data_IF_795922061502
#
_entry.id   IF_795922061502
#
_cell.length_a   1.000
_cell.length_b   1.000
_cell.length_c   1.000
_cell.angle_alpha   90.00
_cell.angle_beta   90.00
_cell.angle_gamma   90.00
#
_symmetry.space_group_name_H-M   'P 1'
#
loop_
_entity.id
_entity.type
_entity.pdbx_description
1 polymer ?
#
# COMPACT_ATOMS: atom_id res chain seq x y z
N UNK A 1 15.53 21.99 -10.88
CA UNK A 1 14.67 22.70 -9.71
C UNK A 1 15.17 22.81 -8.28
N UNK A 2 15.10 24.41 -7.91
CA UNK A 2 15.69 24.75 -6.79
C UNK A 2 15.10 23.76 -5.36
N UNK A 3 16.37 23.09 -5.11
CA UNK A 3 16.44 22.01 -3.35
C UNK A 3 15.30 22.71 -2.37
N UNK A 4 14.59 21.97 -2.14
CA UNK A 4 13.68 22.20 -0.94
C UNK A 4 14.21 21.77 -0.12
N UNK A 5 14.85 22.26 1.11
CA UNK A 5 15.16 22.28 2.67
C UNK A 5 14.28 22.02 3.19
N UNK A 6 12.91 22.35 3.40
CA UNK A 6 11.85 22.21 4.44
C UNK A 6 10.51 22.07 3.87
N UNK A 7 9.74 21.29 4.10
CA UNK A 7 8.48 21.17 3.93
C UNK A 7 7.04 21.00 5.38
N UNK A 8 6.02 21.78 4.68
CA UNK A 8 5.27 21.70 5.89
C UNK A 8 4.39 20.62 5.65
N UNK A 9 4.37 19.33 6.21
CA UNK A 9 2.98 18.25 6.05
C UNK A 9 1.64 18.97 6.97
N UNK A 10 0.93 18.38 6.33
CA UNK A 10 -0.65 18.97 6.75
C UNK A 10 -1.33 17.47 6.75
N UNK A 11 -2.75 17.83 7.23
CA UNK A 11 -3.73 16.46 7.27
C UNK A 11 -4.99 17.73 7.16
N UNK A 12 -5.91 17.23 6.27
CA UNK A 12 -6.91 18.23 5.44
C UNK A 12 -6.18 19.61 5.51
N UNK A 13 -7.08 20.72 6.27
CA UNK A 13 -6.50 22.06 5.98
C UNK A 13 -5.58 22.47 7.27
N UNK A 14 -5.28 21.33 8.00
CA UNK A 14 -4.31 21.56 9.53
C UNK A 14 -2.93 21.67 9.02
N UNK A 15 -1.82 21.75 9.90
CA UNK A 15 -0.62 21.70 9.97
C UNK A 15 -0.39 21.10 10.69
N UNK A 16 0.38 19.77 10.17
CA UNK A 16 0.80 18.41 11.11
C UNK A 16 2.33 18.73 12.10
N UNK A 17 3.26 19.49 10.98
CA UNK A 17 4.38 19.67 11.30
C UNK A 17 5.45 20.08 10.09
N UNK A 18 6.45 20.27 10.48
CA UNK A 18 7.65 20.56 9.41
C UNK A 18 8.83 19.16 9.50
N UNK A 19 9.21 19.20 8.19
CA UNK A 19 10.17 18.37 7.77
C UNK A 19 11.03 19.49 7.21
N UNK A 20 12.32 18.78 7.68
CA UNK A 20 13.72 19.67 7.49
C UNK A 20 14.97 18.93 7.33
N UNK A 21 15.68 19.18 6.05
CA UNK A 21 16.87 18.26 5.62
C UNK A 21 18.12 18.83 6.54
N UNK A 22 18.89 17.72 7.30
CA UNK A 22 19.44 17.95 8.12
C UNK A 22 21.21 17.82 7.62
N UNK A 23 22.42 18.19 8.20
CA UNK A 23 23.29 18.51 7.67
C UNK A 23 23.75 16.91 7.16
N UNK A 24 23.57 15.92 7.85
CA UNK A 24 23.89 14.66 7.61
C UNK A 24 22.57 13.81 6.66
N UNK A 25 22.08 14.46 5.66
CA UNK A 25 20.81 14.20 4.47
C UNK A 25 19.94 13.23 5.35
N UNK A 26 19.78 13.49 6.78
CA UNK A 26 18.35 12.73 6.84
C UNK A 26 17.30 13.81 7.38
N UNK A 27 16.22 13.76 7.25
CA UNK A 27 14.89 14.57 7.23
C UNK A 27 14.32 14.19 8.54
N UNK A 28 14.96 15.48 9.25
CA UNK A 28 13.96 15.62 10.40
C UNK A 28 12.71 16.36 10.61
N UNK A 29 11.88 15.27 12.06
CA UNK A 29 10.31 15.86 11.34
C UNK A 29 9.92 16.56 13.02
N UNK A 30 9.16 18.07 13.04
CA UNK A 30 8.45 18.35 14.56
C UNK A 30 7.31 18.73 14.26
N UNK A 31 6.44 18.58 14.97
CA UNK A 31 5.41 19.08 15.27
C UNK A 31 4.92 20.49 15.08
N UNK A 32 3.70 21.04 14.53
CA UNK A 32 3.51 22.07 15.05
C UNK A 32 2.63 22.19 16.52
N UNK A 33 2.85 23.01 17.54
CA UNK A 33 2.27 23.62 18.70
C UNK A 33 0.67 23.59 18.42
N UNK A 34 0.36 24.05 17.56
CA UNK A 34 -1.49 23.42 17.23
C UNK A 34 -2.13 21.97 17.02
N UNK A 35 -0.79 21.54 16.19
CA UNK A 35 -1.14 19.78 16.05
C UNK A 35 -1.09 19.00 17.64
N UNK A 36 -0.04 19.49 18.16
CA UNK A 36 0.02 19.10 19.47
C UNK A 36 -0.99 19.28 20.58
N UNK A 37 -1.68 20.06 20.88
CA UNK A 37 -3.28 20.40 21.42
C UNK A 37 -4.73 19.45 20.87
N UNK A 38 -4.47 19.32 18.99
CA UNK A 38 -5.54 18.92 18.63
C UNK A 38 -5.54 17.62 17.75
N UNK A 39 -3.90 17.13 17.89
CA UNK A 39 -4.15 16.17 16.79
C UNK A 39 -3.58 14.90 17.00
N UNK A 40 -3.37 13.76 16.67
CA UNK A 40 -3.10 12.64 16.74
C UNK A 40 -1.41 11.93 16.62
N UNK A 41 -0.58 11.23 16.98
CA UNK A 41 0.00 10.85 16.57
C UNK A 41 0.11 10.33 15.12
N UNK A 42 1.14 10.57 14.23
CA UNK A 42 1.02 10.23 12.72
C UNK A 42 1.90 9.08 12.47
N UNK A 43 2.40 8.34 13.49
CA UNK A 43 3.25 7.04 13.83
C UNK A 43 3.71 6.92 15.26
N UNK A 44 2.17 6.04 16.12
CA UNK A 44 2.41 5.62 17.02
C UNK A 44 3.86 5.58 17.80
N UNK A 45 4.67 4.93 16.88
CA UNK A 45 5.85 4.44 17.28
C UNK A 45 7.21 4.78 17.10
N UNK A 46 6.85 5.41 15.78
CA UNK A 46 8.63 6.57 15.69
C UNK A 46 8.55 7.71 15.66
N UNK A 47 6.68 8.61 16.04
CA UNK A 47 6.43 9.85 16.04
C UNK A 47 5.55 10.01 17.03
N UNK A 48 5.49 9.59 18.38
CA UNK A 48 4.63 9.91 19.40
C UNK A 48 4.51 11.51 19.43
N UNK A 49 3.15 11.90 20.06
CA UNK A 49 2.50 13.25 19.59
C UNK A 49 2.80 13.80 21.24
N UNK A 50 4.29 14.29 20.44
CA UNK A 50 5.69 14.94 21.97
C UNK A 50 6.06 16.10 20.89
N UNK A 51 6.62 17.42 22.11
CA UNK A 51 6.97 18.41 21.76
C UNK A 51 8.68 18.43 21.32
N UNK A 52 9.37 17.40 20.46
CA UNK A 52 10.94 17.59 19.99
C UNK A 52 10.91 17.26 18.48
N UNK A 53 12.09 17.56 18.47
CA UNK A 53 12.35 17.64 16.74
C UNK A 53 12.66 15.82 17.39
N UNK A 54 12.14 14.96 15.99
CA UNK A 54 12.81 14.12 15.52
C UNK A 54 13.52 13.62 14.59
N UNK A 55 14.33 12.58 14.83
CA UNK A 55 15.14 12.61 13.12
C UNK A 55 15.38 10.90 13.26
N UNK A 56 15.31 10.47 11.92
CA UNK A 56 15.31 9.07 11.41
C UNK A 56 16.53 7.82 12.16
N UNK A 57 16.72 7.10 12.90
CA UNK A 57 17.91 6.66 13.12
C UNK A 57 18.27 5.58 12.17
N UNK A 58 17.28 5.06 11.27
CA UNK A 58 17.62 3.93 10.17
C UNK A 58 17.77 4.86 8.39
N UNK A 59 18.13 4.37 8.58
CA UNK A 59 18.84 4.86 6.63
C UNK A 59 18.03 4.53 5.60
N UNK A 60 17.34 3.57 5.44
CA UNK A 60 16.84 2.52 4.53
C UNK A 60 15.59 3.51 3.80
N UNK A 61 14.95 4.25 4.50
CA UNK A 61 14.09 5.07 3.52
C UNK A 61 14.62 6.53 3.52
N UNK A 62 15.42 6.35 2.73
CA UNK A 62 16.29 7.44 1.98
C UNK A 62 16.62 8.99 3.74
N UNK A 63 16.78 8.41 4.25
CA UNK A 63 16.70 9.28 5.85
C UNK A 63 15.33 9.92 6.18
N UNK A 64 14.50 9.44 5.43
CA UNK A 64 12.87 9.34 6.04
C UNK A 64 12.32 8.79 7.44
N UNK A 65 11.44 9.29 7.79
CA UNK A 65 10.18 8.44 8.56
C UNK A 65 9.63 7.63 8.02
N UNK A 66 9.16 6.01 8.17
CA UNK A 66 8.39 5.24 7.21
C UNK A 66 6.95 5.87 6.77
N UNK A 67 6.35 7.04 7.79
CA UNK A 67 4.84 7.46 7.82
C UNK A 67 5.33 8.25 6.27
N UNK A 68 6.35 9.04 5.90
CA UNK A 68 6.22 10.06 4.72
C UNK A 68 7.21 8.94 3.57
N UNK A 69 7.31 7.84 3.77
CA UNK A 69 8.18 6.53 2.76
C UNK A 69 6.72 6.28 1.99
N UNK A 70 5.61 5.85 2.69
CA UNK A 70 4.31 5.44 2.39
C UNK A 70 3.74 6.45 1.21
N UNK A 71 4.02 7.55 1.78
CA UNK A 71 3.38 9.05 0.57
C UNK A 71 4.06 8.95 -0.86
N UNK A 72 5.45 8.31 -0.58
CA UNK A 72 5.83 8.37 -2.23
C UNK A 72 5.60 7.04 -2.96
N UNK A 73 5.84 7.32 -4.60
CA UNK A 73 5.38 6.22 -5.16
C UNK A 73 7.06 5.25 -5.01
N UNK A 74 6.71 4.03 -5.25
CA UNK A 74 7.69 3.06 -5.20
C UNK A 74 7.74 2.43 -6.82
N UNK A 75 8.24 1.57 -7.28
CA UNK A 75 8.59 1.24 -8.40
C UNK A 75 7.63 1.69 -9.98
N UNK A 76 6.66 1.22 -9.99
CA UNK A 76 6.06 2.01 -10.63
C UNK A 76 5.88 3.80 -10.96
N UNK A 77 5.15 4.37 -10.08
CA UNK A 77 5.38 5.57 -10.17
C UNK A 77 6.44 6.39 -9.91
N UNK A 78 7.97 6.09 -9.03
CA UNK A 78 8.90 6.20 -9.38
C UNK A 78 9.76 5.99 -10.98
N UNK A 79 9.26 4.76 -11.32
CA UNK A 79 9.47 4.95 -13.16
C UNK A 79 8.80 6.26 -14.44
N UNK A 80 7.91 6.52 -13.27
CA UNK A 80 6.90 7.51 -14.63
C UNK A 80 7.23 8.71 -14.08
N UNK A 81 7.76 8.81 -12.65
CA UNK A 81 8.00 9.82 -12.02
C UNK A 81 9.88 10.22 -12.89
N UNK A 82 10.22 9.51 -13.01
CA UNK A 82 11.85 9.46 -13.37
C UNK A 82 11.83 9.50 -14.86
N UNK A 83 11.17 9.28 -15.50
CA UNK A 83 10.92 9.32 -17.23
C UNK A 83 10.19 10.57 -17.46
N UNK A 84 9.39 11.22 -16.92
CA UNK A 84 8.67 12.29 -17.17
C UNK A 84 9.76 14.14 -16.60
N UNK A 85 10.64 13.47 -15.64
CA UNK A 85 11.80 14.61 -15.56
C UNK A 85 12.54 14.59 -16.29
N UNK A 86 13.23 13.62 -17.10
CA UNK A 86 13.83 13.09 -17.95
C UNK A 86 13.47 13.77 -19.50
N UNK A 87 12.10 13.44 -19.65
CA UNK A 87 11.43 14.20 -20.85
C UNK A 87 11.49 15.68 -20.55
N UNK A 88 11.30 16.19 -19.31
CA UNK A 88 11.79 17.95 -19.37
C UNK A 88 12.66 17.97 -19.06
N UNK A 89 13.85 17.34 -19.70
CA UNK A 89 15.11 17.93 -19.37
C UNK A 89 16.01 17.87 -17.71
N UNK A 90 15.44 17.54 -17.18
CA UNK A 90 15.54 17.37 -15.57
C UNK A 90 16.02 16.34 -15.10
N UNK A 91 17.09 16.14 -14.03
CA UNK A 91 17.75 15.24 -14.03
C UNK A 91 17.44 14.61 -12.45
N UNK A 92 16.41 13.31 -12.18
CA UNK A 92 15.83 12.92 -11.63
C UNK A 92 16.80 12.37 -9.89
N UNK A 93 17.79 12.32 -10.14
CA UNK A 93 18.90 12.02 -9.59
C UNK A 93 20.00 12.94 -8.33
N UNK A 94 19.22 14.60 -8.74
CA UNK A 94 19.19 15.55 -8.62
C UNK A 94 18.35 15.68 -7.29
N UNK A 95 17.47 15.15 -7.41
CA UNK A 95 15.73 15.52 -6.87
C UNK A 95 16.48 14.73 -4.97
N UNK A 96 15.89 15.49 -4.35
CA UNK A 96 16.15 14.85 -2.30
C UNK A 96 14.76 13.98 -1.96
N UNK A 97 14.71 13.67 -1.07
CA UNK A 97 13.83 13.00 -1.28
C UNK A 97 12.25 14.27 -0.46
N UNK A 98 12.57 15.06 0.23
CA UNK A 98 11.81 16.34 0.20
C UNK A 98 11.57 17.08 -1.13
N UNK A 99 11.98 16.97 -2.44
CA UNK A 99 11.62 17.24 -3.22
C UNK A 99 10.50 16.49 -3.79
N UNK A 100 11.15 14.80 -3.79
CA UNK A 100 9.97 14.04 -3.94
C UNK A 100 8.64 13.87 -3.87
N UNK A 101 8.43 13.97 -1.94
CA UNK A 101 7.60 14.64 -1.23
C UNK A 101 6.49 15.96 -1.90
N UNK A 102 7.36 16.92 -2.24
CA UNK A 102 6.86 18.05 -2.88
C UNK A 102 5.92 17.96 -3.98
N UNK A 103 6.66 16.97 -4.93
CA UNK A 103 6.05 16.42 -6.44
C UNK A 103 5.03 15.58 -6.11
N UNK A 104 4.75 14.71 -4.98
CA UNK A 104 3.69 13.95 -4.59
C UNK A 104 2.44 15.02 -3.94
N UNK A 105 2.91 15.91 -3.27
CA UNK A 105 2.37 17.06 -2.64
C UNK A 105 0.71 16.81 -2.37
N UNK A 106 -0.60 17.36 -2.63
CA UNK A 106 -2.25 16.61 -2.71
C UNK A 106 -2.06 15.00 -3.25
N UNK A 107 -1.91 14.57 -4.00
CA UNK A 107 -1.96 13.28 -4.84
C UNK A 107 -1.51 12.04 -4.27
N UNK A 108 -1.01 11.96 -2.89
CA UNK A 108 0.07 10.59 -2.39
C UNK A 108 -1.50 9.90 -2.06
N UNK A 109 -1.10 8.80 -1.69
CA UNK A 109 -1.75 7.74 -0.96
C UNK A 109 -1.87 8.31 0.98
N UNK A 110 -3.33 8.07 1.24
CA UNK A 110 -3.61 8.17 2.64
C UNK A 110 -4.06 9.78 3.01
N UNK A 111 -3.53 10.48 3.79
CA UNK A 111 -3.98 11.89 3.94
C UNK A 111 -3.21 12.74 4.50
N UNK A 112 -1.87 12.57 4.41
CA UNK A 112 -1.06 13.42 4.71
C UNK A 112 -0.89 14.08 3.40
N UNK A 113 -0.40 15.47 3.87
CA UNK A 113 0.00 16.43 2.19
C UNK A 113 0.96 17.05 2.26
N UNK A 114 1.89 17.83 1.72
CA UNK A 114 2.82 18.45 1.08
C UNK A 114 3.57 19.63 0.98
N UNK A 115 3.65 20.64 1.44
CA UNK A 115 3.64 22.39 1.01
C UNK A 115 4.87 23.22 1.39
N UNK A 116 5.64 23.65 0.12
CA UNK A 116 4.98 24.05 -1.34
C UNK A 116 5.20 22.57 -1.98
N UNK A 117 3.88 22.77 -2.84
CA UNK A 117 3.66 21.33 -3.61
C UNK A 117 4.13 22.20 -5.00
N UNK A 118 4.75 20.95 -6.10
CA UNK A 118 5.45 21.01 -7.47
C UNK A 118 4.56 20.55 -7.98
N UNK A 119 3.40 21.03 -9.13
CA UNK A 119 2.77 20.51 -9.94
C UNK A 119 3.27 20.43 -11.48
N UNK A 120 3.00 19.36 -11.72
CA UNK A 120 3.14 19.66 -13.06
C UNK A 120 1.74 19.69 -14.26
N UNK A 121 1.68 20.15 -15.04
CA UNK A 121 0.80 20.59 -16.16
C UNK A 121 -0.59 19.63 -15.99
N UNK A 122 -1.82 19.78 -15.33
CA UNK A 122 -2.69 19.23 -15.51
C UNK A 122 -3.71 18.69 -17.17
N UNK A 123 -3.18 17.50 -18.28
CA UNK A 123 -3.93 17.26 -18.92
C UNK A 123 -5.14 16.47 -18.76
N UNK A 124 -5.87 16.46 -20.14
CA UNK A 124 -7.26 15.69 -19.77
C UNK A 124 -7.04 14.27 -19.98
N UNK A 125 -7.37 13.51 -19.46
CA UNK A 125 -7.33 12.19 -19.47
C UNK A 125 -8.54 11.41 -20.31
N UNK A 126 -7.61 9.92 -21.16
CA UNK A 126 -8.92 9.12 -21.60
C UNK A 126 -9.05 8.01 -21.01
N UNK A 127 -10.69 7.87 -20.94
CA UNK A 127 -11.26 7.15 -20.50
C UNK A 127 -10.76 5.33 -21.00
N UNK A 128 -10.07 5.51 -22.32
CA UNK A 128 -9.66 4.24 -22.61
C UNK A 128 -8.94 3.65 -21.97
N UNK A 129 -9.17 2.21 -21.66
CA UNK A 129 -8.21 1.82 -20.85
C UNK A 129 -7.32 0.80 -21.07
N UNK A 130 -7.80 0.18 -22.35
CA UNK A 130 -6.89 -0.62 -23.54
C UNK A 130 -5.74 0.15 -23.67
N UNK A 131 -5.97 1.82 -24.48
CA UNK A 131 -5.17 2.19 -24.60
C UNK A 131 -3.98 2.59 -23.99
N UNK A 132 -4.54 3.34 -22.74
CA UNK A 132 -3.49 3.36 -21.23
C UNK A 132 -2.79 1.98 -20.98
N UNK A 133 -3.64 1.22 -20.69
CA UNK A 133 -2.69 -0.20 -21.11
C UNK A 133 -1.52 -0.32 -22.19
N UNK A 134 -1.58 0.13 -23.04
CA UNK A 134 -0.83 -0.18 -24.15
C UNK A 134 0.36 0.90 -23.72
N UNK A 135 0.34 2.08 -23.48
CA UNK A 135 0.62 3.21 -23.35
C UNK A 135 1.72 2.46 -21.97
N UNK A 136 0.82 1.97 -21.12
CA UNK A 136 2.37 1.59 -19.99
C UNK A 136 3.22 0.51 -20.09
N UNK A 137 2.24 -0.33 -21.19
CA UNK A 137 3.70 -1.12 -21.72
C UNK A 137 4.73 -0.75 -22.19
N UNK A 138 4.69 0.37 -23.09
CA UNK A 138 5.83 1.23 -23.83
C UNK A 138 6.82 1.25 -22.81
N UNK A 139 6.22 1.92 -22.17
CA UNK A 139 7.14 2.59 -20.55
C UNK A 139 7.95 1.53 -20.35
N UNK A 140 7.42 0.09 -20.35
CA UNK A 140 7.76 -0.88 -19.45
C UNK A 140 8.88 -1.53 -20.06
N UNK A 141 8.52 -0.99 -22.16
CA UNK A 141 9.46 -1.46 -23.05
C UNK A 141 10.41 -0.58 -22.95
N UNK A 142 10.72 0.50 -22.83
CA UNK A 142 11.39 1.90 -22.70
C UNK A 142 11.48 2.13 -23.96
N UNK A 143 10.46 2.16 -24.78
CA UNK A 143 9.78 3.07 -25.83
C UNK A 143 9.10 4.27 -25.13
N UNK A 144 9.28 5.25 -26.48
CA UNK A 144 8.47 6.80 -26.68
C UNK A 144 6.83 6.22 -26.37
N UNK A 145 6.37 7.31 -25.59
CA UNK A 145 4.91 7.39 -25.21
C UNK A 145 5.00 8.85 -24.79
N UNK A 146 3.89 9.18 -25.79
CA UNK A 146 3.55 10.62 -25.70
C UNK A 146 2.69 10.61 -24.87
N UNK A 147 2.13 9.85 -24.38
CA UNK A 147 0.85 9.78 -22.95
C UNK A 147 1.74 9.67 -21.51
N UNK A 148 2.79 10.20 -21.39
CA UNK A 148 3.53 9.98 -20.08
C UNK A 148 3.39 10.73 -19.33
N UNK A 149 2.84 12.62 -19.37
CA UNK A 149 1.98 13.18 -18.03
C UNK A 149 1.30 12.16 -18.05
N UNK A 150 -0.09 12.12 -18.99
CA UNK A 150 -0.94 11.34 -18.66
C UNK A 150 -1.19 10.11 -17.51
N UNK A 151 -0.46 10.00 -18.11
CA UNK A 151 0.00 8.46 -16.91
C UNK A 151 0.87 8.65 -15.86
N UNK A 152 1.57 9.83 -15.62
CA UNK A 152 1.98 10.17 -14.25
C UNK A 152 1.05 10.99 -13.39
N UNK A 153 0.15 11.81 -14.21
CA UNK A 153 -0.89 12.27 -13.40
C UNK A 153 -1.99 10.75 -12.37
N UNK A 154 -2.28 10.31 -13.53
CA UNK A 154 -3.34 8.92 -13.38
C UNK A 154 -2.09 7.61 -12.38
N UNK A 155 -1.43 7.61 -12.29
CA UNK A 155 -0.46 6.67 -11.42
C UNK A 155 0.75 6.77 -11.01
N UNK A 156 1.21 8.33 -11.23
CA UNK A 156 2.65 8.31 -11.04
C UNK A 156 3.06 8.57 -9.15
N UNK A 157 2.08 8.55 -8.20
CA UNK A 157 1.83 8.69 -7.45
C UNK A 157 1.61 7.21 -6.04
N UNK A 158 1.16 6.32 -7.05
CA UNK A 158 0.58 4.56 -6.76
C UNK A 158 1.83 3.83 -6.37
N UNK A 159 1.89 3.18 -5.25
CA UNK A 159 2.56 2.36 -4.64
C UNK A 159 2.69 0.78 -5.66
N UNK A 160 3.77 0.27 -5.22
CA UNK A 160 3.60 -1.17 -6.16
C UNK A 160 4.31 -1.55 -7.34
N UNK A 161 4.64 -2.43 -7.86
CA UNK A 161 5.62 -2.57 -9.06
C UNK A 161 4.84 -2.43 -10.47
N UNK A 162 3.78 -2.92 -10.34
CA UNK A 162 2.21 -3.40 -11.99
C UNK A 162 2.09 -1.64 -11.83
N UNK A 163 2.26 -2.06 -13.68
CA UNK A 163 1.21 -0.76 -13.97
C UNK A 163 -0.25 -0.17 -13.39
N UNK A 164 -0.25 1.11 -13.25
CA UNK A 164 -1.88 1.16 -12.28
C UNK A 164 -1.89 2.75 -12.28
N UNK A 165 -3.38 3.01 -12.78
CA UNK A 165 -3.97 4.17 -12.73
C UNK A 165 -4.97 4.42 -11.38
N UNK A 166 -4.78 5.55 -10.89
CA UNK A 166 -5.99 6.19 -10.02
C UNK A 166 -6.98 6.97 -10.73
N UNK A 167 -7.77 6.49 -11.10
CA UNK A 167 -9.14 7.12 -11.59
C UNK A 167 -10.49 7.47 -10.64
N UNK A 168 -11.56 7.98 -11.07
CA UNK A 168 -12.58 8.45 -10.44
C UNK A 168 -13.72 7.39 -11.19
N UNK A 169 -14.48 6.50 -10.70
CA UNK A 169 -15.92 6.09 -11.51
C UNK A 169 -16.94 6.24 -10.24
N UNK A 170 -18.11 6.65 -11.26
CA UNK A 170 -19.35 6.83 -10.55
C UNK A 170 -19.21 7.39 -8.69
N UNK A 171 -18.22 8.60 -9.42
CA UNK A 171 -17.75 9.33 -7.98
C UNK A 171 -16.81 8.72 -6.45
N UNK A 172 -16.72 7.54 -6.96
CA UNK A 172 -15.88 6.74 -6.28
C UNK A 172 -14.57 6.92 -7.08
N UNK A 173 -13.34 6.57 -6.08
CA UNK A 173 -11.71 6.77 -6.30
C UNK A 173 -11.76 5.62 -6.26
N UNK A 174 -10.98 4.81 -7.92
CA UNK A 174 -10.66 3.24 -8.05
C UNK A 174 -9.07 3.62 -8.23
N UNK A 175 -8.12 2.24 -8.23
CA UNK A 175 -7.26 2.02 -8.46
C UNK A 175 -7.47 0.49 -9.58
N UNK A 176 -7.13 0.86 -10.91
CA UNK A 176 -7.09 -0.38 -11.88
C UNK A 176 -5.56 -0.95 -12.42
N UNK A 177 -5.11 -1.52 -12.34
CA UNK A 177 -4.03 -2.39 -12.63
C UNK A 177 -4.10 -2.64 -13.91
N UNK A 178 -3.21 -3.07 -14.57
CA UNK A 178 -3.09 -3.31 -16.12
C UNK A 178 -1.83 -4.70 -15.91
N UNK A 179 -1.98 -5.26 -16.99
CA UNK A 179 -0.82 -6.70 -16.99
C UNK A 179 0.74 -5.55 -17.16
N UNK A 180 1.55 -6.12 -16.32
CA UNK A 180 3.18 -5.78 -16.77
C UNK A 180 3.27 -7.26 -17.95
N UNK A 181 4.67 -6.94 -18.60
CA UNK A 181 5.07 -7.75 -19.62
C UNK A 181 5.04 -9.05 -19.67
N UNK A 182 5.53 -9.39 -18.35
CA UNK A 182 6.08 -10.59 -17.37
C UNK A 182 4.71 -11.52 -17.18
N UNK A 183 3.17 -10.65 -16.80
CA UNK A 183 2.02 -10.91 -16.57
C UNK A 183 1.47 -11.49 -17.63
N UNK A 184 0.64 -12.44 -17.26
CA UNK A 184 -0.21 -13.60 -18.64
C UNK A 184 -1.56 -12.43 -18.95
N UNK A 185 -2.42 -13.03 -19.57
CA UNK A 185 -3.42 -12.25 -20.23
C UNK A 185 -4.62 -12.34 -18.82
N UNK A 186 -4.22 -13.28 -18.40
CA UNK A 186 -5.32 -13.82 -17.32
C UNK A 186 -5.33 -13.11 -16.02
N UNK A 187 -3.54 -12.51 -15.66
CA UNK A 187 -3.59 -11.67 -14.60
C UNK A 187 -4.31 -10.58 -13.85
N UNK A 188 -5.56 -9.85 -14.59
CA UNK A 188 -6.78 -8.93 -13.71
C UNK A 188 -7.90 -10.00 -13.32
N UNK A 189 -8.41 -11.02 -14.28
CA UNK A 189 -9.03 -11.94 -13.78
C UNK A 189 -9.16 -12.53 -12.56
N UNK A 190 -7.63 -13.03 -12.57
CA UNK A 190 -6.76 -13.95 -11.42
C UNK A 190 -6.89 -13.42 -9.89
N UNK A 191 -6.20 -11.75 -10.37
CA UNK A 191 -6.44 -10.89 -9.08
C UNK A 191 -8.19 -10.89 -8.97
N UNK A 192 -8.77 -11.01 -9.65
CA UNK A 192 -10.20 -10.57 -9.11
C UNK A 192 -11.04 -11.64 -8.42
N UNK A 193 -10.59 -12.85 -8.97
CA UNK A 193 -10.76 -14.05 -8.76
C UNK A 193 -10.39 -14.46 -6.86
N UNK A 194 -9.20 -14.00 -6.68
CA UNK A 194 -8.59 -14.24 -5.54
C UNK A 194 -9.27 -13.45 -4.37
N UNK A 195 -9.44 -11.93 -4.90
CA UNK A 195 -10.58 -11.03 -4.16
C UNK A 195 -11.90 -11.50 -3.98
N UNK A 196 -12.56 -11.97 -4.88
CA UNK A 196 -14.11 -12.42 -4.38
C UNK A 196 -13.69 -14.21 -3.68
N UNK A 197 -12.43 -15.03 -3.85
CA UNK A 197 -11.85 -15.82 -2.74
C UNK A 197 -12.01 -15.45 -1.53
N UNK A 198 -11.26 -14.38 -1.00
CA UNK A 198 -10.96 -13.77 0.06
C UNK A 198 -12.27 -13.53 0.41
N UNK A 199 -13.30 -12.70 -0.01
CA UNK A 199 -14.52 -12.36 0.28
C UNK A 199 -15.30 -13.69 1.24
N UNK A 200 -15.28 -14.20 0.32
CA UNK A 200 -15.65 -15.38 0.50
C UNK A 200 -15.58 -16.43 1.75
N UNK A 201 -14.39 -16.37 1.80
CA UNK A 201 -13.46 -16.29 3.24
C UNK A 201 -13.64 -15.52 4.56
N UNK A 202 -14.69 -14.21 4.55
CA UNK A 202 -14.39 -13.51 5.77
C UNK A 202 -13.86 -12.64 5.73
N UNK A 203 -12.93 -12.42 4.66
CA UNK A 203 -11.75 -11.75 4.93
C UNK A 203 -12.28 -10.01 4.34
N UNK A 204 -11.72 -9.23 5.10
CA UNK A 204 -12.31 -7.41 4.68
C UNK A 204 -11.62 -7.44 3.27
N UNK A 205 -12.08 -6.99 2.68
CA UNK A 205 -12.08 -6.53 1.18
C UNK A 205 -12.94 -5.04 0.45
N UNK A 206 -11.88 -4.37 0.05
CA UNK A 206 -12.77 -2.98 -0.61
C UNK A 206 -13.83 -4.06 -1.71
N UNK A 207 -14.42 -3.08 -2.50
CA UNK A 207 -15.07 -2.66 -3.82
C UNK A 207 -14.08 -3.73 -4.84
N UNK A 208 -14.44 -4.74 -5.34
CA UNK A 208 -13.44 -5.20 -6.53
C UNK A 208 -13.79 -5.19 -8.16
N UNK A 209 -13.64 -4.95 -8.98
CA UNK A 209 -14.61 -4.79 -10.05
C UNK A 209 -12.97 -5.58 -11.38
N UNK A 210 -14.26 -6.30 -12.06
CA UNK A 210 -13.08 -7.09 -13.61
C UNK A 210 -13.63 -5.84 -14.43
N UNK A 211 -12.77 -5.22 -14.76
CA UNK A 211 -13.19 -3.94 -15.67
C UNK A 211 -12.79 -4.51 -17.80
N UNK A 212 -13.96 -4.49 -18.52
CA UNK A 212 -13.72 -5.23 -19.60
C UNK A 212 -12.59 -4.44 -20.54
N UNK A 213 -12.32 -5.85 -21.21
CA UNK A 213 -10.85 -5.06 -21.71
C UNK A 213 -11.17 -6.09 -23.68
N UNK A 214 -10.47 -5.22 -25.01
CA UNK A 214 -10.40 -6.12 -25.95
C UNK A 214 -8.95 -7.14 -25.98
N UNK A 215 -8.17 -6.84 -25.21
CA UNK A 215 -6.71 -6.94 -25.34
C UNK A 215 -7.04 -8.80 -24.10
N UNK A 216 -7.48 -8.50 -23.30
CA UNK A 216 -6.82 -9.56 -21.97
C UNK A 216 -8.39 -10.74 -21.78
N UNK A 217 -8.50 -10.87 -20.52
CA UNK A 217 -9.76 -11.57 -19.78
C UNK A 217 -10.34 -9.84 -18.79
N UNK A 218 -10.11 -8.59 -18.87
CA UNK A 218 -10.17 -8.05 -18.13
C UNK A 218 -8.97 -7.16 -17.03
N UNK A 219 -9.54 -6.10 -16.66
CA UNK A 219 -8.57 -5.43 -15.82
C UNK A 219 -8.86 -5.17 -14.06
N UNK A 220 -8.04 -5.62 -13.44
CA UNK A 220 -8.44 -5.53 -11.96
C UNK A 220 -8.27 -4.66 -11.73
N UNK A 221 -9.90 -4.03 -10.99
CA UNK A 221 -10.17 -2.50 -10.09
C UNK A 221 -10.04 -2.78 -8.88
N UNK A 222 -9.65 -2.09 -7.43
CA UNK A 222 -10.26 -2.25 -6.29
C UNK A 222 -10.47 -0.73 -6.09
N UNK A 223 -11.72 -0.02 -5.13
CA UNK A 223 -11.98 0.55 -4.88
C UNK A 223 -11.05 1.44 -3.54
N UNK A 224 -10.49 2.57 -3.62
CA UNK A 224 -9.62 2.97 -2.32
C UNK A 224 -9.83 2.92 -1.51
N UNK A 225 -9.56 2.69 -0.16
CA UNK A 225 -9.90 2.54 1.21
C UNK A 225 -9.50 3.99 2.37
N UNK A 226 -8.78 4.78 1.29
CA UNK A 226 -8.16 5.69 1.59
C UNK A 226 -8.69 6.79 1.20
N UNK A 227 -9.79 7.03 0.58
CA UNK A 227 -10.68 8.05 0.22
C UNK A 227 -12.02 7.45 0.73
N UNK A 228 -12.85 8.65 1.05
CA UNK A 228 -14.40 8.44 1.43
C UNK A 228 -15.30 9.53 1.02
N UNK A 229 -16.36 8.97 0.63
CA UNK A 229 -17.09 10.22 0.47
C UNK A 229 -17.77 10.77 1.12
N UNK A 230 -18.00 12.09 1.61
CA UNK A 230 -19.07 12.97 3.04
C UNK A 230 -19.33 13.75 2.17
N UNK A 231 -19.95 14.09 3.24
CA UNK A 231 -21.32 15.71 3.15
C UNK A 231 -20.43 16.88 2.69
N UNK A 232 -19.77 17.08 2.49
CA UNK A 232 -18.43 18.27 1.83
C UNK A 232 -17.74 17.83 1.15
N UNK A 233 -17.88 16.55 0.28
CA UNK A 233 -16.87 16.18 -0.57
C UNK A 233 -16.17 14.75 -0.57
N UNK A 234 -14.52 14.62 -0.69
CA UNK A 234 -14.05 13.53 -0.84
C UNK A 234 -13.12 13.87 0.32
N UNK A 235 -13.33 12.99 1.63
CA UNK A 235 -12.38 12.70 2.90
C UNK A 235 -10.90 11.86 2.51
N UNK A 236 -9.52 12.25 2.94
CA UNK A 236 -8.76 11.54 2.86
C UNK A 236 -8.27 10.87 4.23
N UNK A 237 -8.39 9.44 4.36
CA UNK A 237 -8.10 8.84 5.74
C UNK A 237 -6.87 8.40 5.82
N UNK A 238 -6.01 8.97 7.06
CA UNK A 238 -4.43 8.62 7.12
C UNK A 238 -4.11 6.98 7.16
N UNK A 239 -3.19 6.21 6.78
CA UNK A 239 -3.32 4.88 6.87
C UNK A 239 -1.60 5.20 6.95
N UNK A 240 -0.91 3.79 7.31
CA UNK A 240 0.25 3.56 7.85
C UNK A 240 0.31 1.68 7.20
N UNK A 241 1.02 1.70 6.65
CA UNK A 241 1.88 0.03 6.28
C UNK A 241 2.93 -0.45 7.59
N UNK A 242 2.31 -1.52 7.49
CA UNK A 242 3.30 -2.55 8.73
C UNK A 242 4.56 -1.68 8.46
N UNK A 243 5.76 -1.92 7.06
CA UNK A 243 6.92 -1.51 6.99
C UNK A 243 7.01 -0.10 7.13
N UNK A 244 6.27 1.23 7.45
CA UNK A 244 6.29 2.59 7.91
C UNK A 244 6.11 2.76 9.56
N UNK A 245 5.27 1.46 9.81
CA UNK A 245 5.00 1.65 11.59
C UNK A 245 6.23 1.36 12.16
N UNK A 246 6.87 0.43 11.75
CA UNK A 246 8.03 -0.80 12.08
C UNK A 246 9.70 -0.55 11.87
N UNK A 247 9.04 1.02 10.68
CA UNK A 247 10.73 1.05 10.16
C UNK A 247 11.14 0.04 9.57
N UNK A 248 10.58 -0.87 8.78
CA UNK A 248 11.16 -1.51 8.01
C UNK A 248 11.45 -1.65 6.45
N UNK A 249 12.62 -2.04 6.27
CA UNK A 249 12.95 -2.12 4.82
C UNK A 249 12.17 -3.76 4.00
N UNK A 250 10.96 -3.20 3.68
CA UNK A 250 10.46 -4.11 2.80
C UNK A 250 10.75 -5.10 1.61
N UNK A 251 12.11 -4.87 1.04
CA UNK A 251 12.56 -5.95 0.43
C UNK A 251 13.44 -6.70 1.26
N UNK A 252 13.58 -6.75 2.71
CA UNK A 252 14.40 -7.24 3.33
C UNK A 252 13.51 -8.04 4.37
N UNK A 253 12.84 -9.72 4.21
CA UNK A 253 12.08 -10.50 4.39
C UNK A 253 12.82 -10.17 6.05
N UNK A 254 11.77 -9.50 7.03
CA UNK A 254 12.31 -9.84 8.20
C UNK A 254 10.86 -9.78 9.20
N UNK A 255 9.80 -10.04 8.96
CA UNK A 255 8.71 -10.19 9.89
C UNK A 255 7.99 -11.69 9.66
N UNK A 256 7.52 -11.93 11.05
CA UNK A 256 6.58 -13.33 11.21
C UNK A 256 5.21 -13.06 11.49
N UNK A 257 4.15 -13.83 11.36
CA UNK A 257 2.97 -13.73 11.81
C UNK A 257 2.36 -13.45 12.78
N UNK A 258 3.70 -13.73 14.14
CA UNK A 258 3.37 -13.36 15.37
C UNK A 258 3.41 -11.81 15.57
N UNK A 259 4.59 -11.22 15.15
CA UNK A 259 4.77 -9.93 15.03
C UNK A 259 3.81 -9.09 14.31
N UNK A 260 3.24 -9.73 13.61
CA UNK A 260 2.09 -8.82 12.81
C UNK A 260 1.12 -9.03 13.17
N UNK A 261 0.38 -10.42 14.08
CA UNK A 261 -0.60 -10.34 15.01
C UNK A 261 -0.06 -9.55 16.30
N UNK A 262 0.55 -9.35 17.12
CA UNK A 262 0.59 -8.63 18.13
C UNK A 262 0.89 -7.09 17.52
N UNK A 263 1.31 -6.58 16.47
CA UNK A 263 0.82 -5.36 16.18
C UNK A 263 -0.12 -5.08 16.15
N UNK A 264 -0.70 -5.93 14.93
CA UNK A 264 -2.73 -5.97 15.22
C UNK A 264 -3.26 -5.62 16.60
N UNK A 265 -2.91 -6.01 17.35
CA UNK A 265 -3.74 -6.21 18.89
C UNK A 265 -3.09 -4.72 19.18
N UNK A 266 -1.83 -4.10 19.10
CA UNK A 266 -1.53 -3.24 19.95
C UNK A 266 -1.98 -1.52 18.84
N UNK A 267 -1.94 -1.67 17.74
CA UNK A 267 -2.63 -0.83 17.00
C UNK A 267 -3.97 -0.43 16.84
N UNK A 268 -5.01 -1.99 17.25
CA UNK A 268 -6.36 -1.82 17.18
C UNK A 268 -7.07 -1.93 18.92
N UNK A 269 -5.88 -1.80 19.63
CA UNK A 269 -6.17 -1.63 21.00
C UNK A 269 -7.21 -3.15 21.18
N UNK A 270 -6.73 -4.04 20.59
CA UNK A 270 -7.39 -5.53 21.11
C UNK A 270 -8.98 -5.23 20.68
N UNK A 271 -8.92 -4.86 19.29
CA UNK A 271 -10.13 -5.03 18.34
C UNK A 271 -10.19 -6.89 18.06
N UNK A 272 -11.07 -7.62 18.51
CA UNK A 272 -11.46 -9.14 17.94
C UNK A 272 -11.40 -9.49 16.60
N UNK A 273 -12.23 -8.20 15.67
CA UNK A 273 -12.29 -7.96 14.43
C UNK A 273 -11.24 -8.14 13.84
N UNK A 274 -10.49 -6.84 13.99
CA UNK A 274 -9.62 -7.29 13.23
C UNK A 274 -8.24 -8.24 13.60
N UNK A 275 -8.51 -8.37 14.56
CA UNK A 275 -7.37 -9.54 15.27
C UNK A 275 -7.63 -11.15 14.16
N UNK A 276 -9.42 -11.29 14.09
CA UNK A 276 -9.62 -12.26 13.52
C UNK A 276 -9.56 -12.30 11.95
N UNK A 277 -9.50 -10.79 11.55
CA UNK A 277 -9.29 -10.39 10.14
C UNK A 277 -7.56 -10.63 9.68
N UNK A 278 -6.95 -10.56 10.43
CA UNK A 278 -5.23 -10.98 10.27
C UNK A 278 -5.07 -12.02 9.86
N UNK A 279 -5.46 -12.76 11.02
CA UNK A 279 -5.66 -13.84 11.00
C UNK A 279 -5.78 -15.30 9.86
N UNK A 280 -7.21 -14.58 9.55
CA UNK A 280 -8.33 -14.94 8.12
C UNK A 280 -7.05 -14.81 7.11
N UNK A 281 -5.98 -13.60 6.73
CA UNK A 281 -5.24 -13.23 5.94
C UNK A 281 -3.93 -14.14 5.74
N UNK A 282 -3.71 -13.94 6.74
CA UNK A 282 -2.84 -15.26 7.22
C UNK A 282 -2.92 -16.64 6.29
N UNK A 283 -3.98 -16.94 6.68
CA UNK A 283 -4.33 -18.26 6.68
C UNK A 283 -4.62 -18.21 5.03
N UNK A 284 -5.40 -17.62 3.88
CA UNK A 284 -5.73 -17.26 3.11
C UNK A 284 -4.29 -17.20 2.52
N UNK A 285 -3.50 -16.04 2.74
CA UNK A 285 -1.73 -15.96 1.74
C UNK A 285 -1.01 -17.40 2.18
N UNK A 286 -1.36 -18.67 2.92
CA UNK A 286 -0.78 -19.66 3.25
C UNK A 286 -1.62 -20.59 1.78
N UNK A 287 -2.57 -20.90 2.24
CA UNK A 287 -3.69 -21.64 1.41
C UNK A 287 -3.94 -21.16 -0.17
N UNK A 288 -3.75 -20.22 -0.67
CA UNK A 288 -3.96 -19.53 -1.79
C UNK A 288 -2.67 -19.16 -2.45
N UNK A 289 -1.26 -19.73 -2.14
CA UNK A 289 -0.15 -19.69 -2.45
C UNK A 289 0.33 -17.66 -3.04
N UNK A 290 -0.23 -16.75 -1.63
CA UNK A 290 0.46 -15.51 -1.97
C UNK A 290 1.46 -15.60 -1.89
N UNK A 291 2.56 -15.56 -1.56
CA UNK A 291 3.84 -15.29 -1.29
C UNK A 291 4.56 -13.99 -0.46
N UNK A 292 3.68 -13.26 -1.68
CA UNK A 292 4.22 -12.15 -1.41
C UNK A 292 3.41 -11.05 -0.56
N UNK A 293 3.42 -11.89 0.90
CA UNK A 293 3.19 -11.08 2.09
C UNK A 293 4.02 -10.09 2.74
N UNK A 294 4.58 -9.49 2.02
CA UNK A 294 5.87 -8.19 2.66
C UNK A 294 4.60 -7.17 3.23
N UNK A 295 5.78 -6.53 4.34
CA UNK A 295 5.47 -5.60 5.06
C UNK A 295 4.16 -4.57 4.61
N UNK A 296 4.72 -4.08 3.20
CA UNK A 296 3.92 -3.05 3.09
C UNK A 296 2.08 -3.53 2.13
N UNK A 297 2.04 -5.05 2.50
CA UNK A 297 1.24 -5.23 2.36
C UNK A 297 -0.55 -5.22 3.44
N UNK A 298 0.29 -4.99 4.28
CA UNK A 298 -0.63 -4.55 6.11
C UNK A 298 -0.62 -3.16 6.26
N UNK A 299 -2.12 -2.78 5.93
CA UNK A 299 -1.91 -1.29 6.26
C UNK A 299 -3.27 -1.24 7.76
N UNK A 300 -3.05 -0.10 8.13
CA UNK A 300 -3.80 0.49 9.25
C UNK A 300 -4.64 1.47 9.06
N UNK A 301 -5.75 2.06 9.01
CA UNK A 301 -6.10 3.20 8.74
C UNK A 301 -6.46 3.59 10.04
N UNK A 302 -6.41 5.01 10.09
CA UNK A 302 -6.74 5.60 11.30
C UNK A 302 -8.43 6.70 10.95
N UNK A 303 -9.15 6.50 12.51
CA UNK A 303 -10.42 6.86 12.28
C UNK A 303 -10.72 8.09 13.00
N UNK A 304 -10.24 9.02 12.91
CA UNK A 304 -10.22 10.37 13.85
C UNK A 304 -11.52 10.73 14.87
N UNK A 305 -12.35 10.39 13.71
CA UNK A 305 -13.71 10.45 14.74
C UNK A 305 -13.71 9.60 16.07
N UNK A 306 -13.13 8.44 16.07
CA UNK A 306 -13.08 7.40 17.68
C UNK A 306 -11.95 7.31 17.97
N UNK A 307 -10.64 7.80 17.42
CA UNK A 307 -9.01 8.44 17.90
C UNK A 307 -8.12 6.91 17.99
N UNK A 308 -8.90 5.89 16.77
CA UNK A 308 -8.27 4.88 17.00
C UNK A 308 -8.14 3.92 15.51
N UNK A 309 -7.04 3.40 15.57
CA UNK A 309 -6.11 2.53 14.05
C UNK A 309 -7.45 1.14 14.06
N UNK A 310 -7.67 0.80 12.97
CA UNK A 310 -8.53 0.17 12.31
C UNK A 310 -7.42 -1.09 11.12
N UNK A 311 -7.50 -1.75 11.09
CA UNK A 311 -6.78 -2.71 9.95
C UNK A 311 -7.64 -2.47 8.73
N UNK A 312 -7.15 -2.43 7.63
CA UNK A 312 -7.85 -1.79 6.59
C UNK A 312 -8.04 -3.00 5.50
N UNK A 313 -9.33 -2.75 4.72
CA UNK A 313 -9.53 -3.86 3.71
C UNK A 313 -8.12 -4.39 3.25
N UNK A 314 -7.96 -5.70 2.94
CA UNK A 314 -7.17 -6.54 2.25
C UNK A 314 -7.17 -6.24 0.87
N UNK A 315 -5.67 -5.95 0.52
CA UNK A 315 -5.27 -5.69 -1.08
C UNK A 315 -4.00 -6.45 -1.45
N UNK A 316 -3.83 -6.46 -2.88
CA UNK A 316 -2.58 -7.32 -3.65
C UNK A 316 -2.59 -8.80 -3.24
N UNK A 317 -4.44 -9.37 -3.53
CA UNK A 317 -3.96 -11.08 -2.83
C UNK A 317 -4.04 -11.44 -4.45
N UNK A 318 -3.66 -12.15 -4.17
CA UNK A 318 -2.93 -12.76 -5.87
C UNK A 318 -2.31 -13.86 -5.98
N UNK A 319 -1.97 -15.16 -6.46
CA UNK A 319 -0.43 -16.13 -6.28
C UNK A 319 0.18 -15.26 -6.79
N UNK A 320 0.96 -15.72 -5.97
CA UNK A 320 2.82 -15.09 -6.03
C UNK A 320 3.39 -16.77 -5.39
N UNK A 321 4.63 -16.38 -6.47
CA UNK A 321 5.87 -17.67 -6.09
C UNK A 321 7.22 -16.58 -6.06
N UNK A 322 6.89 -15.93 -5.32
CA UNK A 322 8.08 -15.28 -4.96
C UNK A 322 9.66 -15.76 -5.30
N UNK A 323 10.83 -15.06 -5.28
CA UNK A 323 11.91 -15.30 -6.45
C UNK A 323 12.48 -16.79 -5.60
N UNK A 324 12.17 -17.25 -4.25
CA UNK A 324 12.89 -18.09 -3.65
C UNK A 324 11.65 -19.53 -3.22
N UNK A 325 10.38 -19.23 -3.53
CA UNK A 325 9.64 -19.95 -3.27
C UNK A 325 8.75 -20.15 -1.90
N UNK A 326 9.45 -18.69 -1.11
CA UNK A 326 8.88 -18.76 -0.14
C UNK A 326 7.90 -17.56 0.67
N UNK A 327 6.99 -17.65 1.74
CA UNK A 327 6.52 -16.33 2.62
C UNK A 327 7.51 -15.19 2.44
N UNK A 328 7.41 -14.20 1.93
CA UNK A 328 8.04 -12.81 3.07
C UNK A 328 8.03 -12.57 3.81
N UNK A 329 6.28 -12.64 4.45
CA UNK A 329 6.66 -13.24 6.11
C UNK A 329 6.65 -14.37 6.61
N UNK A 330 7.00 -14.73 7.23
CA UNK A 330 7.25 -16.29 8.19
C UNK A 330 5.68 -16.81 8.95
N UNK A 331 5.57 -17.74 8.96
CA UNK A 331 4.42 -18.15 9.62
C UNK A 331 5.51 -19.23 10.92
N UNK A 332 5.05 -18.66 11.78
CA UNK A 332 5.98 -19.57 13.11
C UNK A 332 7.09 -19.82 12.68
N UNK A 333 8.42 -18.85 12.09
CA UNK A 333 9.42 -18.97 11.42
C UNK A 333 9.49 -20.09 9.82
N UNK A 334 8.17 -20.90 10.00
CA UNK A 334 7.92 -21.41 8.41
C UNK A 334 7.95 -20.62 7.46
N UNK A 335 8.51 -20.06 7.01
CA UNK A 335 8.52 -19.31 5.32
C UNK A 335 8.48 -20.45 4.19
N UNK A 336 8.76 -21.52 3.58
CA UNK A 336 8.75 -21.90 2.11
C UNK A 336 7.35 -22.98 2.16
N UNK A 337 6.94 -23.65 3.62
CA UNK A 337 6.00 -24.40 3.64
C UNK A 337 4.78 -24.71 4.56
N UNK A 338 4.64 -23.51 5.01
CA UNK A 338 4.06 -23.08 6.49
C UNK A 338 2.37 -24.09 6.29
N UNK A 339 2.20 -24.67 7.53
CA UNK A 339 0.69 -25.70 7.12
C UNK A 339 -0.03 -25.41 8.52
N UNK A 340 -1.03 -26.21 8.59
CA UNK A 340 -2.00 -26.22 9.75
C UNK A 340 -1.01 -25.90 11.17
N UNK A 341 -0.57 -26.81 11.38
CA UNK A 341 0.56 -26.19 12.63
C UNK A 341 1.28 -25.60 12.93
N UNK A 342 1.96 -24.58 12.05
CA UNK A 342 1.91 -23.45 12.39
C UNK A 342 1.62 -22.04 12.23
N UNK A 343 -0.26 -22.17 11.32
CA UNK A 343 -1.36 -21.01 11.46
C UNK A 343 -1.96 -21.68 12.84
N UNK A 344 -1.60 -22.67 13.68
CA UNK A 344 -2.43 -22.82 14.83
C UNK A 344 -1.59 -22.06 15.82
N UNK A 345 -0.07 -22.37 15.94
CA UNK A 345 0.97 -21.50 17.22
C UNK A 345 0.89 -20.24 17.19
N UNK A 346 0.54 -19.56 15.31
CA UNK A 346 0.39 -18.21 15.31
C UNK A 346 -1.25 -18.03 16.09
N UNK A 347 -2.23 -18.37 16.07
CA UNK A 347 -3.79 -18.02 16.23
C UNK A 347 -3.90 -18.42 17.73
N UNK A 348 -3.39 -19.48 18.13
CA UNK A 348 -3.31 -19.74 19.88
C UNK A 348 -2.05 -18.26 20.30
N UNK A 349 -1.13 -18.61 19.71
CA UNK A 349 0.14 -17.51 20.03
C UNK A 349 -0.95 -16.07 20.24
N UNK A 350 -1.21 -15.61 19.65
CA UNK A 350 -2.01 -14.27 19.59
C UNK A 350 -3.50 -14.43 20.55
N UNK A 351 -3.90 -15.44 21.39
CA UNK A 351 -5.10 -15.50 22.50
C UNK A 351 -6.09 -15.82 21.72
N UNK A 352 -6.59 -16.37 20.73
CA UNK A 352 -7.24 -16.76 19.79
C UNK A 352 -7.39 -18.25 20.70
N UNK A 353 -9.23 -18.38 20.28
CA UNK A 353 -9.18 -19.74 21.15
C UNK A 353 -8.59 -20.62 20.30
N UNK A 354 -8.46 -22.09 20.24
CA UNK A 354 -7.62 -23.07 19.38
C UNK A 354 -9.22 -23.37 18.85
N UNK A 355 -10.29 -23.47 19.31
CA UNK A 355 -11.48 -24.30 18.36
C UNK A 355 -11.70 -23.24 17.30
N UNK A 356 -11.77 -21.98 17.16
CA UNK A 356 -11.94 -20.73 16.54
C UNK A 356 -10.68 -20.45 15.68
N UNK A 357 -9.69 -20.84 15.67
CA UNK A 357 -8.52 -21.16 14.75
C UNK A 357 -8.86 -22.12 13.50
N UNK A 358 -9.06 -23.37 14.47
CA UNK A 358 -9.15 -24.88 13.37
C UNK A 358 -11.00 -24.57 12.73
N UNK A 359 -11.34 -24.18 12.99
CA UNK A 359 -12.51 -23.51 12.27
C UNK A 359 -12.07 -22.52 11.30
N UNK A 360 -11.24 -21.33 11.36
CA UNK A 360 -11.36 -20.47 10.64
C UNK A 360 -10.33 -21.35 9.52
N UNK A 361 -9.47 -22.15 9.73
CA UNK A 361 -8.45 -22.49 8.72
C UNK A 361 -9.26 -23.81 7.98
N UNK A 362 -9.78 -24.56 8.84
CA UNK A 362 -10.48 -25.79 7.87
C UNK A 362 -12.05 -24.77 6.64
N UNK A 363 -12.53 -24.00 7.55
CA UNK A 363 -13.06 -22.73 6.30
C UNK A 363 -12.70 -22.04 5.29
N UNK A 364 -11.28 -21.64 5.55
CA UNK A 364 -10.59 -20.93 4.58
C UNK A 364 -9.59 -22.06 3.61
N UNK A 365 -9.17 -22.76 4.00
CA UNK A 365 -8.42 -24.49 3.13
C UNK A 365 -9.52 -24.86 2.14
N UNK A 366 -10.71 -24.97 2.69
CA UNK A 366 -11.99 -25.57 1.78
C UNK A 366 -12.62 -24.67 0.49
N UNK A 367 -12.68 -23.31 1.18
CA UNK A 367 -13.06 -22.26 -0.50
C UNK A 367 -12.08 -21.78 -0.79
N UNK A 368 -10.63 -21.92 -0.04
CA UNK A 368 -9.53 -21.84 -1.33
C UNK A 368 -9.58 -22.82 -2.42
N UNK A 369 -9.84 -23.84 -2.12
CA UNK A 369 -9.44 -25.32 -2.96
C UNK A 369 -10.53 -25.21 -3.86
N UNK A 370 -12.12 -24.76 -3.30
CA UNK A 370 -12.95 -25.03 -4.28
C UNK A 370 -13.38 -23.62 -5.70
N UNK A 371 -12.79 -22.50 -4.77
CA UNK A 371 -12.06 -21.57 -5.61
C UNK A 371 -11.21 -20.99 -6.83
N UNK A 372 -10.28 -21.27 -6.31
CA UNK A 372 -8.95 -21.38 -6.81
C UNK A 372 -8.36 -22.51 -7.41
N UNK A 373 -8.52 -23.42 -7.37
CA UNK A 373 -8.26 -25.02 -7.91
C UNK A 373 -7.45 -24.53 -9.41
N UNK A 374 -7.75 -24.15 -10.09
CA UNK A 374 -7.46 -24.00 -11.47
C UNK A 374 -6.63 -23.08 -11.70
N UNK A 375 -5.64 -22.06 -10.38
CA UNK A 375 -5.00 -21.83 -10.42
C UNK A 375 -3.42 -22.14 -9.69
N UNK A 376 -3.99 -23.13 -9.00
CA UNK A 376 -3.05 -24.11 -8.33
C UNK A 376 -2.64 -25.32 -8.35
N UNK A 377 -3.17 -25.69 -9.39
CA UNK A 377 -3.40 -27.49 -9.85
C UNK A 377 -1.70 -26.76 -10.94
N UNK A 378 -0.67 -27.49 -10.55
CA UNK A 378 0.29 -27.26 -11.76
C UNK A 378 1.22 -26.64 -11.65
N UNK A 379 1.10 -25.89 -10.19
CA UNK A 379 2.35 -24.72 -9.76
C UNK A 379 3.15 -25.36 -8.53
#
# INVERSE_FOLDING_TARGET
MKQDKVLQVCYEDQTVGTLAMTADHKVAFQYSDEWLETGFSINPFSLPLQKQVFVPVKDHFEGLFGVFEDSLPDHWGRLLLDRLLRAHKQNPDELTVLDRLAIVGTSGMGALTYHPEKNFPEEQSSADLDKLAEECQKILNTEYSDKLDELYLLGGTSGGARPKIMTTIDNEEWIIKFPAHVDGKDAGKMEYDYSCCAKACGIMMSETRLFPSEKCKGYFGTKRFDRRNCLKGKKKVHMLTTAAILELDFEQPSLDYHGLMKLTKIMTRNCDEDVENMFRRMCFNVFAHNRDDHSKNFTYLYEADEDKWHLSPAYDLTYSNTYYGEHTTSVDGNGRNPGRKELLAVGTGAGMKKTRCEEIIDEIEKKVKEMLEEYLLGK
#
